data_IF_644205361106
#
_entry.id   IF_644205361106
#
_cell.length_a   1.000
_cell.length_b   1.000
_cell.length_c   1.000
_cell.angle_alpha   90.00
_cell.angle_beta   90.00
_cell.angle_gamma   90.00
#
_symmetry.space_group_name_H-M   'P 1'
#
loop_
_entity.id
_entity.type
_entity.pdbx_description
1 polymer ?
#
# COMPACT_ATOMS: atom_id res chain seq x y z
N UNK A 1 3.94 2.72 12.12
CA UNK A 1 4.03 3.04 13.21
C UNK A 1 3.81 4.76 13.43
N UNK A 2 2.83 5.10 14.17
CA UNK A 2 2.41 6.43 14.08
C UNK A 2 2.65 7.07 15.38
N UNK A 3 3.19 8.21 15.15
CA UNK A 3 3.96 9.39 16.58
C UNK A 3 2.08 10.53 16.36
N UNK A 4 2.01 10.07 17.51
CA UNK A 4 1.00 11.77 17.64
C UNK A 4 1.35 12.58 18.26
N UNK A 5 0.40 14.08 18.43
CA UNK A 5 0.93 14.81 19.93
C UNK A 5 0.14 14.81 20.73
N UNK A 6 0.16 15.96 21.42
CA UNK A 6 -0.32 16.33 22.59
C UNK A 6 -2.09 15.63 22.88
N UNK A 7 -2.81 16.12 21.56
CA UNK A 7 -3.90 16.23 21.19
C UNK A 7 -4.69 14.52 20.76
N UNK A 8 -3.45 13.53 20.35
CA UNK A 8 -3.64 12.14 19.76
C UNK A 8 -3.50 12.13 18.18
N UNK A 9 -3.92 13.79 18.03
CA UNK A 9 -3.51 13.63 15.77
C UNK A 9 -2.30 13.60 15.72
N UNK A 10 -2.46 12.57 14.53
CA UNK A 10 -1.01 11.79 14.37
C UNK A 10 -0.29 12.35 13.00
N UNK A 11 1.11 12.90 13.43
CA UNK A 11 1.33 14.16 13.16
C UNK A 11 3.02 13.24 12.08
N UNK A 12 3.51 12.12 12.23
CA UNK A 12 4.42 11.29 11.90
C UNK A 12 3.81 9.74 11.43
N UNK A 13 4.44 8.79 10.44
CA UNK A 13 4.21 7.87 10.48
C UNK A 13 5.91 7.25 10.50
N UNK A 14 6.32 6.32 10.16
CA UNK A 14 7.32 5.12 10.24
C UNK A 14 6.98 3.59 9.39
N UNK A 15 6.99 2.99 8.60
CA UNK A 15 6.87 1.70 8.09
C UNK A 15 8.02 0.86 9.14
N UNK A 16 7.41 -0.07 9.93
CA UNK A 16 7.68 -1.15 10.31
C UNK A 16 7.25 -2.62 10.31
N UNK A 17 8.38 -3.31 11.14
CA UNK A 17 7.76 -4.83 10.95
C UNK A 17 8.46 -5.60 9.64
N UNK A 18 8.88 -5.49 8.50
CA UNK A 18 10.04 -5.55 7.48
C UNK A 18 10.05 -7.19 7.27
N UNK A 19 9.72 -8.29 8.22
CA UNK A 19 9.82 -9.85 7.99
C UNK A 19 9.32 -10.30 6.85
N UNK A 20 8.51 -9.79 6.16
CA UNK A 20 7.78 -10.47 5.17
C UNK A 20 7.99 -9.90 3.77
N UNK A 21 9.06 -8.95 3.93
CA UNK A 21 9.53 -7.84 2.43
C UNK A 21 10.06 -8.84 1.52
N UNK A 22 9.83 -8.43 0.03
CA UNK A 22 10.40 -9.76 -0.58
C UNK A 22 10.64 -8.49 -1.96
N UNK A 23 11.22 -9.31 -2.93
CA UNK A 23 11.05 -8.55 -3.88
C UNK A 23 10.37 -8.94 -4.98
N UNK A 24 9.11 -8.38 -5.64
CA UNK A 24 8.29 -8.47 -6.44
C UNK A 24 7.46 -7.17 -6.73
N UNK A 25 6.36 -7.29 -7.47
CA UNK A 25 5.36 -6.34 -7.81
C UNK A 25 5.43 -5.47 -6.38
N UNK A 26 4.98 -4.10 -6.97
CA UNK A 26 4.82 -3.46 -6.03
C UNK A 26 3.34 -2.81 -5.65
N UNK A 27 2.52 -3.50 -6.68
CA UNK A 27 1.39 -3.86 -6.79
C UNK A 27 0.67 -4.32 -5.37
N UNK A 28 1.36 -5.49 -4.90
CA UNK A 28 0.98 -6.74 -4.02
C UNK A 28 1.18 -5.34 -2.53
N UNK A 29 1.89 -4.94 -2.20
CA UNK A 29 2.20 -4.05 -1.15
C UNK A 29 1.09 -2.89 -1.22
N UNK A 30 0.87 -2.15 -2.30
CA UNK A 30 -0.70 -1.34 -2.16
C UNK A 30 -1.69 -2.06 -2.28
N UNK A 31 -2.08 -3.20 -2.94
CA UNK A 31 -3.30 -3.89 -2.31
C UNK A 31 -3.18 -4.48 -1.25
N UNK A 32 -2.57 -5.05 -0.57
CA UNK A 32 -2.46 -5.37 0.50
C UNK A 32 -2.57 -4.32 1.29
N UNK A 33 -1.59 -2.95 1.36
CA UNK A 33 -2.11 -2.01 2.31
C UNK A 33 -3.40 -1.23 2.25
N UNK A 34 -3.94 -1.12 1.11
CA UNK A 34 -5.25 -0.20 0.85
C UNK A 34 -6.57 -1.21 1.69
N UNK A 35 -6.38 -2.51 1.67
CA UNK A 35 -7.44 -3.36 2.00
C UNK A 35 -7.40 -3.78 3.40
N UNK A 36 -6.03 -4.11 3.84
CA UNK A 36 -5.79 -4.16 5.67
C UNK A 36 -5.97 -2.84 6.24
N UNK A 37 -6.24 -1.41 5.62
CA UNK A 37 -5.52 -0.75 6.62
C UNK A 37 -6.53 0.65 6.56
N UNK A 38 -7.58 0.61 5.00
CA UNK A 38 -8.24 1.61 4.94
C UNK A 38 -9.96 1.12 5.08
N UNK A 39 -10.40 2.04 5.62
CA UNK A 39 -12.40 2.20 5.90
C UNK A 39 -12.66 1.66 4.28
N UNK A 40 -13.78 0.81 3.73
CA UNK A 40 -14.08 0.59 3.43
C UNK A 40 -14.90 1.20 2.72
N UNK A 41 -15.72 2.27 3.25
CA UNK A 41 -16.38 3.37 2.75
C UNK A 41 -16.15 4.45 1.89
N UNK A 42 -14.65 4.23 2.55
CA UNK A 42 -13.66 5.20 1.61
C UNK A 42 -13.03 4.95 0.77
N UNK A 43 -12.33 3.39 0.34
CA UNK A 43 -12.24 2.63 -0.46
C UNK A 43 -13.49 2.63 -1.88
N UNK A 44 -14.47 2.28 -1.31
CA UNK A 44 -15.77 2.22 -2.52
C UNK A 44 -15.51 3.92 -2.82
N UNK A 45 -15.04 4.75 -2.68
CA UNK A 45 -15.33 6.34 -3.31
C UNK A 45 -14.14 6.22 -3.59
N UNK A 46 -12.91 5.76 -3.33
CA UNK A 46 -11.37 6.31 -3.59
C UNK A 46 -10.30 5.81 -3.95
N UNK A 47 -10.84 4.39 -4.42
CA UNK A 47 -9.85 3.44 -4.36
C UNK A 47 -9.39 3.97 -5.93
N UNK A 48 -9.68 4.45 -6.89
CA UNK A 48 -8.78 5.04 -7.81
C UNK A 48 -7.97 5.92 -7.79
N UNK A 49 -8.23 7.11 -6.77
CA UNK A 49 -7.86 7.99 -6.61
C UNK A 49 -6.77 7.91 -5.61
N UNK A 50 -6.07 6.29 -4.32
CA UNK A 50 -5.05 6.32 -4.16
C UNK A 50 -4.44 5.50 -4.77
N UNK A 51 -5.37 4.80 -5.84
CA UNK A 51 -3.74 4.35 -6.81
C UNK A 51 -3.53 5.40 -8.24
N UNK A 52 -3.92 6.62 -8.44
CA UNK A 52 -3.22 7.26 -8.66
C UNK A 52 -2.25 8.14 -8.16
N UNK A 53 -2.81 8.29 -6.93
CA UNK A 53 -1.84 9.03 -5.74
C UNK A 53 -0.45 8.60 -5.52
N UNK A 54 -0.83 6.81 -5.34
CA UNK A 54 0.61 6.11 -5.26
C UNK A 54 1.53 6.16 -6.57
N UNK A 55 0.86 5.98 -7.87
CA UNK A 55 1.47 6.24 -8.92
C UNK A 55 2.39 7.30 -9.09
N UNK A 56 1.60 8.05 -8.85
CA UNK A 56 2.14 9.69 -9.25
C UNK A 56 3.72 9.79 -8.07
N UNK A 57 3.15 9.22 -6.83
CA UNK A 57 4.06 9.84 -5.98
C UNK A 57 5.38 8.65 -6.42
N UNK A 58 5.25 7.30 -7.02
CA UNK A 58 6.01 6.37 -7.00
C UNK A 58 7.11 6.87 -8.62
N UNK A 59 6.49 7.30 -9.68
CA UNK A 59 7.27 8.27 -10.45
C UNK A 59 8.31 9.61 -10.34
N UNK A 60 7.46 10.42 -9.25
CA UNK A 60 7.61 11.06 -8.76
C UNK A 60 9.28 10.78 -8.09
N UNK A 61 9.56 9.87 -7.46
CA UNK A 61 10.68 9.42 -6.52
C UNK A 61 11.48 9.02 -7.32
N UNK A 62 11.35 8.44 -8.71
CA UNK A 62 12.28 7.59 -9.94
C UNK A 62 12.72 8.80 -11.09
N UNK A 63 11.88 10.17 -10.78
CA UNK A 63 12.96 11.11 -11.53
C UNK A 63 13.95 11.75 -10.79
N UNK A 64 14.20 11.36 -9.36
CA UNK A 64 15.64 11.39 -8.80
C UNK A 64 16.65 11.21 -9.40
N UNK A 65 16.23 9.88 -10.07
CA UNK A 65 17.20 9.28 -10.38
C UNK A 65 17.03 8.85 -11.79
N UNK A 66 18.79 8.96 -12.31
CA UNK A 66 18.91 9.18 -13.84
C UNK A 66 18.59 8.19 -14.38
N UNK A 67 17.13 7.18 -14.34
CA UNK A 67 16.36 5.96 -14.97
C UNK A 67 15.67 6.80 -16.33
N UNK A 68 15.33 5.74 -16.91
CA UNK A 68 14.35 5.64 -18.23
C UNK A 68 13.12 5.33 -17.02
N UNK A 69 12.08 6.27 -17.67
CA UNK A 69 10.91 6.34 -17.07
C UNK A 69 9.36 5.52 -17.80
N UNK A 70 10.12 5.18 -19.30
CA UNK A 70 9.49 4.69 -20.68
C UNK A 70 8.78 3.47 -20.01
N UNK A 71 9.69 2.32 -19.06
CA UNK A 71 8.03 1.03 -18.81
C UNK A 71 7.71 1.42 -17.80
N UNK A 72 7.91 2.34 -16.83
CA UNK A 72 6.92 2.82 -16.05
C UNK A 72 6.01 3.57 -15.93
N UNK A 73 5.17 3.43 -17.37
CA UNK A 73 4.36 4.57 -17.95
C UNK A 73 2.77 4.04 -17.12
N UNK A 74 1.82 4.84 -16.95
CA UNK A 74 0.69 4.79 -16.61
C UNK A 74 -0.09 3.39 -17.09
N UNK A 75 0.37 3.36 -18.15
CA UNK A 75 -0.35 2.30 -19.12
C UNK A 75 0.17 1.29 -18.32
N UNK A 76 1.36 0.71 -18.39
CA UNK A 76 2.03 -0.41 -17.93
C UNK A 76 1.92 -0.44 -15.88
N UNK A 77 1.64 -0.07 -15.83
CA UNK A 77 1.30 0.27 -14.18
C UNK A 77 -0.15 -0.18 -14.23
N UNK A 78 -0.94 -0.12 -14.85
CA UNK A 78 -2.99 -0.33 -15.04
C UNK A 78 -2.81 -2.07 -15.13
N UNK A 79 -1.97 -2.37 -16.48
CA UNK A 79 -1.62 -3.74 -16.88
C UNK A 79 -1.49 -4.20 -15.73
N UNK A 80 -0.36 -4.08 -15.47
CA UNK A 80 0.25 -5.18 -14.38
C UNK A 80 -0.61 -4.83 -12.80
N UNK A 81 -1.58 -3.85 -12.41
CA UNK A 81 -2.53 -4.09 -11.59
C UNK A 81 -3.42 -5.05 -12.05
N UNK A 82 -3.87 -5.01 -12.66
CA UNK A 82 -4.99 -5.81 -13.37
C UNK A 82 -4.69 -7.47 -13.57
N UNK A 83 -3.30 -7.23 -13.39
CA UNK A 83 -2.84 -8.80 -13.27
C UNK A 83 -2.42 -9.41 -11.89
N UNK A 84 -1.82 -8.32 -11.15
CA UNK A 84 -1.36 -9.03 -9.48
C UNK A 84 -2.32 -8.56 -9.11
N UNK A 85 -3.21 -7.40 -8.70
CA UNK A 85 -3.92 -7.17 -7.59
C UNK A 85 -5.35 -8.49 -7.27
N UNK A 86 -5.84 -9.22 -8.39
CA UNK A 86 -6.24 -10.56 -7.79
C UNK A 86 -5.45 -11.42 -7.31
N UNK A 87 -4.70 -11.44 -7.57
CA UNK A 87 -3.54 -12.42 -6.34
C UNK A 87 -2.96 -12.32 -5.42
N UNK A 88 -3.35 -11.10 -4.74
CA UNK A 88 -3.37 -10.70 -3.58
C UNK A 88 -4.28 -11.04 -2.32
N UNK A 89 -5.48 -11.14 -2.69
CA UNK A 89 -6.83 -11.66 -2.98
C UNK A 89 -6.57 -13.19 -1.12
N UNK A 90 -5.61 -14.19 -1.55
CA UNK A 90 -5.63 -14.98 -0.41
C UNK A 90 -4.18 -13.96 0.50
N UNK A 91 -3.41 -13.22 0.13
CA UNK A 91 -2.66 -12.63 1.26
C UNK A 91 -3.00 -11.86 1.97
N UNK A 92 -4.08 -11.15 1.65
CA UNK A 92 -4.80 -10.42 2.47
C UNK A 92 -5.85 -10.86 3.39
N UNK A 93 -6.33 -12.02 3.11
CA UNK A 93 -7.33 -12.83 3.81
C UNK A 93 -6.59 -13.97 5.04
N UNK A 94 -5.36 -14.50 4.88
CA UNK A 94 -4.18 -14.82 5.71
C UNK A 94 -3.87 -13.57 6.95
N UNK A 95 -3.83 -12.81 6.47
CA UNK A 95 -3.24 -11.29 7.47
C UNK A 95 -4.33 -10.89 8.08
N UNK A 96 -5.56 -10.73 7.49
CA UNK A 96 -6.49 -10.48 8.68
C UNK A 96 -6.36 -11.17 9.65
N UNK A 97 -6.00 -12.62 10.13
CA UNK A 97 -6.36 -13.36 11.08
C UNK A 97 -5.36 -12.58 12.47
N UNK A 98 -3.76 -12.20 12.06
CA UNK A 98 -3.23 -11.67 13.20
C UNK A 98 -3.51 -10.09 13.36
N UNK A 99 -3.68 -9.48 11.85
CA UNK A 99 -4.27 -8.27 12.08
C UNK A 99 -5.59 -7.92 13.11
N UNK A 100 -6.76 -8.35 12.93
CA UNK A 100 -7.94 -8.64 13.56
C UNK A 100 -7.89 -9.68 14.91
N UNK A 101 -6.51 -9.79 15.77
CA UNK A 101 -6.54 -10.49 16.62
C UNK A 101 -6.38 -9.64 17.71
N UNK A 102 -7.29 -10.10 18.79
CA UNK A 102 -6.97 -9.17 20.19
C UNK A 102 -5.68 -8.95 20.56
N UNK A 103 -5.29 -7.45 20.71
CA UNK A 103 -4.44 -6.96 21.62
C UNK A 103 -4.07 -7.80 22.45
N UNK A 104 -3.06 -8.44 22.97
CA UNK A 104 -2.84 -9.17 23.24
C UNK A 104 -2.33 -8.21 25.19
N UNK A 105 -3.10 -8.81 25.91
CA UNK A 105 -2.89 -8.39 27.49
C UNK A 105 -1.52 -8.93 27.53
N UNK A 106 -0.94 -7.62 27.89
CA UNK A 106 0.27 -7.58 28.54
C UNK A 106 0.52 -7.08 29.93
#
# INVERSE_FOLDING_TARGET
MLLRDKNGKAVKNKMVDLQLTTYSSLIRDLIFFLFTSVDNGVLDKHLDDFVQLYYDSFVDNLKDFDLDLGPFSWEEFQKELEEVAPTEVYHVLVMLKPICTERGIL
#
